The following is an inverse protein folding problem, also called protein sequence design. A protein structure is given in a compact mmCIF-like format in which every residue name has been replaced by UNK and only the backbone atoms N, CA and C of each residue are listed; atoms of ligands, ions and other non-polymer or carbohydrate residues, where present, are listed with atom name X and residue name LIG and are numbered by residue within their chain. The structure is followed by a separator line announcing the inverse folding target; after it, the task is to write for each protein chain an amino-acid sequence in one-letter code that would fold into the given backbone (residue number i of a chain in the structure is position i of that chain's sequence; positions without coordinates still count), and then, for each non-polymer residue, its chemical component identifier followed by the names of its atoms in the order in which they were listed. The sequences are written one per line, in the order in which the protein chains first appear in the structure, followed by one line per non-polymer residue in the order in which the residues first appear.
data_IF_185678965189
#
_entry.id   IF_185678965189
#
_cell.length_a   1.000
_cell.length_b   1.000
_cell.length_c   1.000
_cell.angle_alpha   90.00
_cell.angle_beta   90.00
_cell.angle_gamma   90.00
#
_symmetry.space_group_name_H-M   'P 1'
#
loop_
_entity.id
_entity.type
_entity.pdbx_description
1 polymer ?
#
# COMPACT_ATOMS: atom_id res chain seq x y z
N UNK A 1 17.90 -7.39 7.98
CA UNK A 1 19.01 -5.83 8.46
C UNK A 1 19.25 -4.82 7.29
N UNK A 2 19.42 -5.04 6.13
CA UNK A 2 19.16 -4.15 5.04
C UNK A 2 18.53 -3.06 4.94
N UNK A 3 17.43 -3.64 4.94
CA UNK A 3 16.07 -2.72 4.73
C UNK A 3 15.96 -1.25 5.75
N UNK A 4 16.16 -2.15 6.95
CA UNK A 4 16.01 -0.81 8.04
C UNK A 4 16.79 -0.24 8.20
N UNK A 5 18.13 -0.54 7.68
CA UNK A 5 18.87 0.24 7.36
C UNK A 5 18.63 1.60 6.26
N UNK A 6 18.42 0.86 5.25
CA UNK A 6 18.66 1.98 4.07
C UNK A 6 16.94 3.35 4.06
N UNK A 7 16.17 2.52 4.77
CA UNK A 7 15.03 3.33 4.82
C UNK A 7 14.69 3.74 6.17
N UNK A 8 14.90 3.08 7.88
CA UNK A 8 14.73 3.87 8.81
C UNK A 8 16.17 4.09 9.29
N UNK A 9 17.22 4.72 8.60
CA UNK A 9 18.58 4.94 9.03
C UNK A 9 18.15 6.15 10.01
N UNK A 10 19.36 6.28 10.64
CA UNK A 10 19.47 7.59 11.31
C UNK A 10 19.74 8.85 10.79
N UNK A 11 19.40 8.82 9.35
CA UNK A 11 19.04 10.10 8.63
C UNK A 11 17.30 10.32 8.33
N UNK A 12 17.02 9.00 8.23
CA UNK A 12 15.21 9.59 8.45
C UNK A 12 15.15 9.84 9.83
N UNK A 13 15.15 9.41 10.96
CA UNK A 13 15.14 9.74 12.38
C UNK A 13 15.74 11.22 12.36
N UNK A 14 17.16 11.86 12.02
CA UNK A 14 16.89 13.40 11.76
C UNK A 14 16.24 13.87 11.04
N UNK A 15 15.87 13.92 10.23
CA UNK A 15 14.78 14.88 9.38
C UNK A 15 13.45 14.84 10.04
N UNK A 16 13.16 13.91 10.65
CA UNK A 16 11.99 13.66 11.26
C UNK A 16 11.63 14.31 12.36
N UNK A 17 13.04 14.00 13.77
CA UNK A 17 13.19 15.44 14.34
C UNK A 17 13.64 17.10 14.34
N UNK A 18 14.15 17.17 13.06
CA UNK A 18 14.66 18.94 12.53
C UNK A 18 13.08 19.23 12.27
N UNK A 19 12.07 18.56 11.80
CA UNK A 19 10.98 18.87 10.97
C UNK A 19 10.08 19.12 12.01
N UNK A 20 9.71 18.48 13.27
CA UNK A 20 9.23 18.25 14.79
C UNK A 20 10.10 19.52 15.25
N UNK A 21 10.81 19.48 15.24
CA UNK A 21 11.48 20.93 16.06
C UNK A 21 11.24 22.23 15.62
N UNK A 22 11.26 22.46 14.09
CA UNK A 22 11.20 23.62 13.85
C UNK A 22 9.61 23.99 14.04
N UNK A 23 8.68 22.98 13.75
CA UNK A 23 7.02 22.90 14.33
C UNK A 23 7.08 23.14 15.69
N UNK A 24 7.77 22.92 16.56
CA UNK A 24 7.30 22.77 18.12
C UNK A 24 8.01 24.59 18.36
N UNK A 25 9.47 24.31 18.33
CA UNK A 25 10.56 25.21 18.98
C UNK A 25 10.21 26.43 18.17
N UNK A 26 10.35 26.47 16.87
CA UNK A 26 10.25 27.62 15.62
C UNK A 26 8.74 28.52 15.56
N UNK A 27 8.05 27.76 15.62
CA UNK A 27 6.23 27.89 14.67
C UNK A 27 6.09 28.35 16.06
N UNK A 28 5.83 27.40 17.06
CA UNK A 28 5.23 27.06 18.16
C UNK A 28 3.64 26.68 18.21
N UNK A 29 4.18 25.32 17.46
CA UNK A 29 2.85 24.59 16.90
C UNK A 29 2.50 23.30 18.63
N UNK A 30 1.51 23.61 18.52
CA UNK A 30 1.34 22.49 20.03
C UNK A 30 1.69 21.42 19.84
N UNK A 31 2.12 20.31 20.55
CA UNK A 31 2.64 18.94 20.37
C UNK A 31 1.60 17.78 20.09
N UNK A 32 0.33 18.09 20.64
CA UNK A 32 -0.69 17.73 20.24
C UNK A 32 -0.96 17.84 18.95
N UNK A 33 -1.09 19.01 18.40
CA UNK A 33 -1.86 19.16 16.88
C UNK A 33 -0.62 18.68 16.02
N UNK A 34 1.15 18.67 16.16
CA UNK A 34 2.21 17.76 15.15
C UNK A 34 1.50 16.32 15.37
N UNK A 35 1.35 15.86 16.41
CA UNK A 35 1.06 14.44 16.19
C UNK A 35 -0.17 14.12 16.05
N UNK A 36 -1.71 14.57 15.83
CA UNK A 36 -2.67 14.48 15.22
C UNK A 36 -2.87 14.65 14.12
N UNK A 37 -2.01 15.79 13.36
CA UNK A 37 -2.31 16.05 11.93
C UNK A 37 -0.62 15.96 11.02
N UNK A 38 0.29 15.37 11.59
CA UNK A 38 1.81 15.02 11.12
C UNK A 38 1.91 13.62 11.26
N UNK A 39 2.16 13.32 12.82
CA UNK A 39 2.45 12.05 12.57
C UNK A 39 1.60 10.81 12.85
N UNK A 40 0.41 10.94 13.48
CA UNK A 40 -0.49 9.62 13.22
C UNK A 40 -1.12 9.50 12.25
N UNK A 41 -1.59 10.51 11.02
CA UNK A 41 -1.48 10.21 9.87
C UNK A 41 -0.86 9.30 8.96
N UNK A 42 0.45 9.61 8.90
CA UNK A 42 2.19 9.36 8.37
C UNK A 42 1.74 7.48 9.34
N UNK A 43 2.02 7.11 10.27
CA UNK A 43 2.05 5.95 11.11
C UNK A 43 0.49 4.69 10.50
N UNK A 44 -0.56 6.19 10.31
CA UNK A 44 -1.94 5.22 9.93
C UNK A 44 -2.14 4.98 8.16
N UNK A 45 -1.21 5.90 7.58
CA UNK A 45 -1.12 5.51 6.21
C UNK A 45 -0.16 4.46 5.94
N UNK A 46 1.37 5.01 6.79
CA UNK A 46 1.93 3.12 6.75
C UNK A 46 1.29 2.46 7.27
N UNK A 47 0.55 1.83 7.80
CA UNK A 47 0.03 1.09 8.39
C UNK A 47 -1.01 0.36 7.69
N UNK A 48 -1.96 0.82 6.62
CA UNK A 48 -2.63 0.95 5.86
C UNK A 48 -2.06 0.65 4.58
N UNK A 49 -1.34 1.13 3.91
CA UNK A 49 -0.42 0.35 3.07
C UNK A 49 0.36 -0.57 3.41
N UNK A 50 1.06 -1.06 4.17
CA UNK A 50 1.52 -2.38 4.55
C UNK A 50 0.21 -3.13 4.42
N UNK A 51 -1.05 -3.04 5.19
CA UNK A 51 -1.70 -4.27 5.10
C UNK A 51 -2.57 -4.08 3.73
N UNK A 52 -2.97 -3.33 3.34
CA UNK A 52 -4.00 -3.27 2.14
C UNK A 52 -3.07 -3.58 0.37
N UNK A 53 -1.47 -3.59 0.81
CA UNK A 53 -0.83 -3.40 -0.15
C UNK A 53 0.25 -4.02 -0.50
N UNK A 54 0.61 -4.91 1.26
CA UNK A 54 1.41 -5.97 1.03
C UNK A 54 1.40 -7.55 1.78
N UNK A 55 0.46 -6.85 3.25
CA UNK A 55 0.64 -8.20 3.87
C UNK A 55 -0.74 -8.91 2.88
N UNK A 56 -2.29 -8.80 3.09
CA UNK A 56 -3.20 -9.27 2.79
C UNK A 56 -3.58 -9.50 1.06
N UNK A 57 -2.80 -8.69 0.48
CA UNK A 57 -2.94 -9.53 -1.18
C UNK A 57 -1.45 -10.91 -1.47
N UNK A 58 -1.13 -10.61 -0.71
CA UNK A 58 0.32 -11.82 -0.84
C UNK A 58 0.79 -12.32 0.25
N UNK A 59 -0.35 -12.61 1.41
CA UNK A 59 -0.01 -13.60 2.52
C UNK A 59 -0.38 -15.36 1.71
N UNK A 60 -0.01 -16.31 1.91
CA UNK A 60 -0.08 -17.39 1.74
C UNK A 60 -1.42 -18.04 2.67
N UNK A 61 -2.59 -18.60 2.48
CA UNK A 61 -3.29 -19.03 3.37
C UNK A 61 -2.71 -20.67 3.83
N UNK A 62 -3.26 -21.18 4.84
CA UNK A 62 -3.49 -22.31 4.93
C UNK A 62 -3.04 -23.42 3.99
N UNK A 63 -2.35 -24.42 3.52
CA UNK A 63 -2.11 -24.87 2.30
C UNK A 63 -1.98 -24.47 0.85
N UNK A 64 -2.15 -23.61 0.95
CA UNK A 64 -1.88 -22.80 -0.39
C UNK A 64 -0.42 -22.25 -0.66
N UNK A 65 -0.09 -23.13 -2.08
CA UNK A 65 1.37 -22.61 -2.34
C UNK A 65 1.52 -21.53 -3.40
N UNK A 66 2.49 -21.41 -4.02
CA UNK A 66 2.76 -19.82 -5.12
C UNK A 66 2.25 -20.30 -6.29
N UNK A 67 1.15 -21.55 -6.40
CA UNK A 67 0.94 -22.01 -8.14
C UNK A 67 -0.93 -21.47 -7.65
N UNK A 68 -0.89 -20.89 -6.26
CA UNK A 68 -2.11 -20.66 -5.79
C UNK A 68 -2.86 -19.21 -6.30
N UNK A 69 -1.62 -18.62 -6.96
CA UNK A 69 -1.63 -17.11 -7.31
C UNK A 69 -1.94 -16.61 -8.60
N UNK A 70 -2.77 -15.97 -9.01
CA UNK A 70 -2.91 -15.92 -10.98
C UNK A 70 -2.03 -15.26 -11.16
N UNK A 71 -0.81 -14.54 -10.87
CA UNK A 71 0.21 -13.99 -11.30
C UNK A 71 1.62 -14.35 -10.03
N UNK A 72 2.58 -14.10 -11.49
CA UNK A 72 4.29 -14.42 -10.87
C UNK A 72 4.50 -13.73 -9.41
N UNK A 73 3.84 -12.16 -9.63
CA UNK A 73 4.17 -11.64 -8.40
C UNK A 73 3.18 -11.94 -7.13
N UNK A 74 2.36 -13.14 -7.28
CA UNK A 74 1.93 -14.05 -5.99
C UNK A 74 0.74 -12.68 -5.12
N UNK A 75 0.33 -12.11 -6.07
CA UNK A 75 -0.66 -11.12 -5.98
C UNK A 75 -2.40 -11.38 -5.95
N UNK A 76 -3.10 -10.87 -5.45
CA UNK A 76 -4.47 -10.84 -5.44
C UNK A 76 -5.66 -9.67 -4.55
N UNK A 77 -6.84 -9.30 -5.34
CA UNK A 77 -7.34 -8.28 -5.31
C UNK A 77 -8.63 -8.39 -4.09
N UNK A 78 -9.01 -7.70 -3.44
CA UNK A 78 -10.41 -7.68 -2.43
C UNK A 78 -11.28 -7.57 -3.07
N UNK A 79 -12.16 -8.31 -2.45
CA UNK A 79 -13.44 -8.15 -3.51
C UNK A 79 -14.36 -6.69 -2.27
N UNK A 80 -13.87 -5.78 -2.06
CA UNK A 80 -14.32 -4.88 -1.33
C UNK A 80 -15.65 -4.12 -2.71
N UNK A 81 -16.49 -3.31 -2.25
CA UNK A 81 -17.00 -2.59 -2.60
C UNK A 81 -16.67 -1.01 -3.15
N UNK A 82 -16.85 -0.36 -4.06
CA UNK A 82 -16.01 0.73 -4.47
C UNK A 82 -15.39 1.57 -3.28
N UNK A 83 -16.86 1.92 -2.84
CA UNK A 83 -16.26 2.63 -1.45
C UNK A 83 -15.38 2.28 -0.64
N UNK A 84 -15.64 0.88 0.03
CA UNK A 84 -14.89 0.62 0.89
C UNK A 84 -13.14 0.57 0.33
N UNK A 85 -13.19 -0.27 -1.32
CA UNK A 85 -12.01 0.01 -1.89
C UNK A 85 -11.28 0.73 -1.97
N UNK A 86 -12.03 2.52 -1.71
CA UNK A 86 -11.55 3.70 -1.48
C UNK A 86 -10.93 3.99 -0.14
N UNK A 87 -11.20 3.39 0.60
CA UNK A 87 -10.92 3.61 2.33
C UNK A 87 -9.88 2.38 2.42
N UNK A 88 -9.53 1.72 1.60
CA UNK A 88 -8.15 0.82 1.42
C UNK A 88 -7.02 0.89 0.56
N UNK A 89 -6.58 2.42 1.43
CA UNK A 89 -5.40 2.83 0.50
C UNK A 89 -5.45 3.89 -0.80
N UNK A 90 -7.27 4.18 -1.48
CA UNK A 90 -6.98 4.70 -2.71
C UNK A 90 -7.31 3.81 -4.17
N UNK A 91 -8.41 2.23 -3.32
CA UNK A 91 -8.33 1.00 -4.32
C UNK A 91 -7.38 0.32 -3.91
N UNK A 92 -6.04 0.62 -3.72
CA UNK A 92 -4.81 -0.22 -4.09
C UNK A 92 -5.39 -1.77 -3.18
N UNK A 93 -6.38 -2.06 -2.74
CA UNK A 93 -6.77 -3.37 -2.39
C UNK A 93 -7.25 -4.34 -3.88
N UNK A 94 -7.41 -3.60 -5.65
CA UNK A 94 -7.29 -4.20 -6.28
C UNK A 94 -6.16 -4.34 -7.52
N UNK A 95 -5.38 -5.32 -6.28
CA UNK A 95 -3.60 -5.60 -6.17
C UNK A 95 -3.06 -5.92 -7.69
N UNK A 96 -3.93 -6.93 -8.08
CA UNK A 96 -3.50 -8.19 -9.01
C UNK A 96 -4.47 -6.91 -10.39
N UNK A 97 -5.09 -5.41 -10.57
CA UNK A 97 -5.45 -5.06 -11.15
C UNK A 97 -4.32 -4.23 -11.73
N UNK A 98 -3.83 -3.32 -10.59
CA UNK A 98 -2.63 -2.48 -10.52
C UNK A 98 -1.38 -3.13 -10.97
N UNK A 99 -1.02 -4.42 -10.52
CA UNK A 99 0.46 -5.06 -10.96
C UNK A 99 0.30 -5.44 -12.81
N UNK A 100 -0.84 -5.90 -13.12
CA UNK A 100 -1.86 -6.12 -14.57
C UNK A 100 -1.46 -4.85 -15.57
N UNK A 101 -1.99 -3.51 -14.53
CA UNK A 101 -2.28 -2.66 -15.89
C UNK A 101 -1.63 -1.53 -14.38
N UNK A 102 -0.56 -1.45 -14.53
CA UNK A 102 0.53 -0.50 -14.16
C UNK A 102 0.05 1.40 -14.73
N UNK A 103 0.08 0.97 -15.90
CA UNK A 103 -0.92 2.90 -16.80
C UNK A 103 -1.85 2.93 -15.83
N UNK A 104 -2.37 2.26 -15.71
CA UNK A 104 -4.15 2.67 -14.65
C UNK A 104 -4.12 3.49 -13.63
N UNK A 105 -4.26 4.41 -13.11
CA UNK A 105 -4.26 5.73 -12.20
C UNK A 105 -5.74 4.85 -11.11
N UNK A 106 -4.64 4.97 -9.83
CA UNK A 106 -5.94 4.61 -8.94
C UNK A 106 -7.18 4.60 -8.78
N UNK A 107 -7.63 5.37 -8.92
CA UNK A 107 -9.13 6.01 -9.12
C UNK A 107 -9.72 5.31 -10.24
N UNK A 108 -9.17 4.72 -11.34
CA UNK A 108 -9.88 4.39 -12.61
C UNK A 108 -9.50 2.24 -12.29
N UNK A 109 -8.94 1.77 -11.82
CA UNK A 109 -8.35 0.77 -10.68
C UNK A 109 -10.41 -0.08 -10.95
N UNK A 110 -11.42 0.45 -10.11
CA UNK A 110 -12.64 -0.30 -10.24
C UNK A 110 -12.94 -0.46 -11.70
N UNK A 111 -12.74 0.46 -12.34
CA UNK A 111 -13.20 0.59 -13.83
C UNK A 111 -12.56 -0.58 -14.36
N UNK A 112 -11.32 -0.66 -14.48
CA UNK A 112 -10.65 -1.56 -15.12
C UNK A 112 -10.94 -3.29 -14.54
N UNK A 113 -10.94 -3.01 -13.28
CA UNK A 113 -11.55 -4.60 -13.08
C UNK A 113 -13.11 -5.16 -13.48
N UNK A 114 -14.00 -4.22 -13.38
CA UNK A 114 -15.53 -4.39 -14.36
C UNK A 114 -14.93 -4.86 -15.78
N UNK A 115 -13.96 -4.21 -16.29
CA UNK A 115 -13.30 -4.48 -17.41
C UNK A 115 -12.42 -5.93 -18.06
N UNK A 116 -12.31 -6.61 -16.56
CA UNK A 116 -11.60 -8.09 -16.95
C UNK A 116 -10.16 -7.99 -16.72
N UNK A 117 -9.74 -6.69 -16.03
CA UNK A 117 -8.49 -6.70 -15.72
C UNK A 117 -8.09 -7.76 -14.91
N UNK A 118 -8.55 -8.65 -14.18
CA UNK A 118 -8.30 -9.05 -13.05
C UNK A 118 -8.80 -10.73 -13.79
N UNK A 119 -9.42 -10.85 -15.08
CA UNK A 119 -9.69 -11.99 -15.47
C UNK A 119 -8.77 -12.90 -15.72
N UNK A 120 -8.66 -14.66 -14.99
CA UNK A 120 -7.54 -15.21 -15.13
C UNK A 120 -7.99 -16.07 -16.49
N UNK A 121 -7.24 -16.27 -17.89
CA UNK A 121 -6.95 -17.08 -18.58
C UNK A 121 -6.18 -18.09 -18.32
N UNK A 122 -6.60 -19.14 -17.84
CA UNK A 122 -5.78 -20.51 -17.26
C UNK A 122 -4.28 -20.72 -18.01
N UNK A 123 -3.91 -20.62 -18.38
CA UNK A 123 -2.59 -20.78 -19.41
C UNK A 123 -1.64 -19.81 -19.10
N UNK A 124 -1.31 -18.49 -18.86
CA UNK A 124 -0.31 -17.84 -18.72
C UNK A 124 -0.13 -17.21 -17.24
N UNK A 125 1.01 -17.34 -17.21
CA UNK A 125 1.71 -16.37 -16.24
C UNK A 125 2.23 -15.84 -16.90
N UNK A 126 1.75 -14.53 -17.33
CA UNK A 126 2.10 -13.62 -17.68
C UNK A 126 3.70 -13.18 -17.65
N UNK A 127 4.57 -12.73 -18.40
CA UNK A 127 6.14 -12.09 -18.35
C UNK A 127 6.04 -10.52 -18.19
N UNK A 128 7.34 -10.54 -17.84
CA UNK A 128 7.12 -9.01 -16.55
C UNK A 128 7.79 -7.79 -18.37
#
# INVERSE_FOLDING_TARGET
ATFFRRYFGWRSILYVHTVVGIYWLVIGVPMAQIVLLYGLPALASSLQLFYFGTFRPHRHRAGEDAASFADRHNTRSDEFGTLLSLATCFHFGYHLEHHRRPDVPWWALPAARRAGAAQVELAEKVPA
#
